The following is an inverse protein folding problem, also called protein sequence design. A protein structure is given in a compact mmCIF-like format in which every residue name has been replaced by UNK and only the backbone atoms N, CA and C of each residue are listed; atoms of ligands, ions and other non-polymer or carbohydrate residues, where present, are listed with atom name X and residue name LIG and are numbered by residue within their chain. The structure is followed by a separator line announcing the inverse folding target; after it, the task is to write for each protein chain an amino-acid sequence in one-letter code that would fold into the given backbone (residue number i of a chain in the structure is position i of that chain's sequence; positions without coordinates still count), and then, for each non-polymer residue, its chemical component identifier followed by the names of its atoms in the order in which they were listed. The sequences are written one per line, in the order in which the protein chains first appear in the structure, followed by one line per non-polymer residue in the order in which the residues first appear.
data_IF_133684894160
#
_entry.id   IF_133684894160
#
_cell.length_a   1.000
_cell.length_b   1.000
_cell.length_c   1.000
_cell.angle_alpha   90.00
_cell.angle_beta   90.00
_cell.angle_gamma   90.00
#
_symmetry.space_group_name_H-M   'P 1'
#
loop_
_entity.id
_entity.type
_entity.pdbx_description
1 polymer ?
#
# COMPACT_ATOMS: atom_id res chain seq x y z
N UNK A 1 -30.24 43.85 48.09
CA UNK A 1 -28.88 42.90 48.31
C UNK A 1 -27.37 42.61 47.28
N UNK A 2 -26.64 42.47 47.61
CA UNK A 2 -25.17 43.07 47.14
C UNK A 2 -24.65 42.30 46.00
N UNK A 3 -23.83 42.84 44.85
CA UNK A 3 -22.90 41.98 44.24
C UNK A 3 -23.41 42.04 42.71
N UNK A 4 -22.21 43.01 42.11
CA UNK A 4 -21.40 43.24 41.71
C UNK A 4 -20.59 42.20 41.11
N UNK A 5 -19.54 42.17 40.09
CA UNK A 5 -18.66 42.19 39.65
C UNK A 5 -18.03 42.32 38.22
N UNK A 6 -17.28 43.10 37.69
CA UNK A 6 -16.94 43.48 36.49
C UNK A 6 -15.69 42.76 36.27
N UNK A 7 -15.70 42.80 35.12
CA UNK A 7 -14.30 42.15 34.57
C UNK A 7 -14.09 42.95 33.17
N UNK A 8 -12.86 43.99 33.21
CA UNK A 8 -12.39 45.08 32.82
C UNK A 8 -11.31 44.62 31.67
N UNK A 9 -11.66 45.03 30.65
CA UNK A 9 -10.39 45.15 29.02
C UNK A 9 -9.17 45.77 29.63
N UNK A 10 -8.29 45.20 29.26
CA UNK A 10 -6.79 46.02 29.49
C UNK A 10 -6.01 45.63 27.82
N UNK A 11 -6.21 46.99 27.32
CA UNK A 11 -5.53 47.27 26.08
C UNK A 11 -4.28 48.00 26.34
N UNK A 12 -3.25 47.28 26.10
CA UNK A 12 -1.41 47.94 26.05
C UNK A 12 -1.00 47.64 24.98
N UNK A 13 -0.74 47.80 23.93
CA UNK A 13 0.42 48.82 23.21
C UNK A 13 1.74 48.28 23.25
N UNK A 14 2.00 47.65 22.29
CA UNK A 14 4.06 47.70 22.27
C UNK A 14 4.00 48.39 21.12
N UNK A 15 5.08 49.50 20.96
CA UNK A 15 5.60 50.33 20.07
C UNK A 15 7.07 50.21 19.70
N UNK A 16 7.33 50.00 18.49
CA UNK A 16 9.03 49.52 18.02
C UNK A 16 9.79 50.49 18.95
N UNK A 17 11.09 49.91 18.59
CA UNK A 17 12.29 50.57 18.46
C UNK A 17 13.27 49.62 17.97
N UNK A 18 14.23 50.23 17.00
CA UNK A 18 15.34 49.44 16.05
C UNK A 18 16.64 49.64 16.70
N UNK A 19 17.42 48.46 16.52
CA UNK A 19 18.47 48.32 16.30
C UNK A 19 19.83 47.59 15.59
N UNK A 20 19.76 48.28 14.61
CA UNK A 20 20.99 47.86 13.46
C UNK A 20 22.31 47.61 13.99
N UNK A 21 23.05 46.30 13.14
CA UNK A 21 24.57 46.56 12.87
C UNK A 21 24.46 45.28 11.83
N UNK A 22 25.10 46.18 10.65
CA UNK A 22 25.78 45.31 9.32
C UNK A 22 26.87 45.49 10.16
N UNK A 23 28.01 44.35 9.77
CA UNK A 23 28.82 44.16 8.50
C UNK A 23 29.45 42.82 8.71
N UNK A 24 30.11 41.98 7.81
CA UNK A 24 30.88 42.75 6.23
C UNK A 24 31.00 41.29 6.03
N UNK A 25 31.14 41.04 4.14
CA UNK A 25 30.94 39.80 3.19
C UNK A 25 32.79 40.07 3.16
N UNK A 26 32.96 38.46 2.75
CA UNK A 26 34.60 38.36 2.05
C UNK A 26 33.96 36.96 1.15
N UNK A 27 33.76 37.80 -0.01
CA UNK A 27 34.02 36.73 -1.20
C UNK A 27 35.34 36.68 -1.53
N UNK A 28 35.66 35.65 -2.53
CA UNK A 28 36.64 35.77 -3.17
C UNK A 28 37.80 34.33 -3.21
N UNK A 29 37.33 33.18 -3.86
CA UNK A 29 37.74 33.05 -5.05
C UNK A 29 38.86 32.82 -5.53
N UNK A 30 39.95 32.10 -5.74
CA UNK A 30 40.48 31.43 -7.21
C UNK A 30 41.03 30.13 -7.24
N UNK A 31 40.65 29.38 -7.81
CA UNK A 31 41.20 28.82 -8.99
C UNK A 31 42.08 28.11 -9.57
N UNK A 32 42.02 27.26 -9.87
CA UNK A 32 43.51 26.36 -10.04
C UNK A 32 43.00 24.51 -10.55
N UNK A 33 42.60 24.76 -11.62
CA UNK A 33 42.47 23.30 -12.42
C UNK A 33 43.73 23.12 -13.37
N UNK A 34 44.41 22.09 -13.47
CA UNK A 34 45.36 20.98 -14.31
C UNK A 34 46.04 20.10 -13.47
N UNK A 35 45.74 18.87 -14.27
CA UNK A 35 46.36 17.65 -14.61
C UNK A 35 47.05 17.71 -15.69
N UNK A 36 47.98 16.73 -15.79
CA UNK A 36 48.58 15.78 -15.38
C UNK A 36 50.46 15.59 -15.33
N UNK A 37 50.51 14.27 -14.23
CA UNK A 37 52.36 13.61 -15.15
C UNK A 37 53.22 14.03 -14.52
N UNK A 38 53.65 13.19 -13.54
CA UNK A 38 54.86 13.05 -13.59
C UNK A 38 55.97 12.51 -12.06
N UNK A 39 55.97 10.84 -12.71
CA UNK A 39 56.99 9.86 -11.67
C UNK A 39 58.02 10.37 -10.69
N UNK A 40 58.12 10.37 -9.30
CA UNK A 40 58.91 10.27 -8.55
C UNK A 40 58.76 9.30 -7.15
N UNK A 41 59.11 8.38 -7.12
CA UNK A 41 59.74 7.57 -5.59
C UNK A 41 60.25 7.98 -4.92
N UNK A 42 59.68 7.88 -3.47
CA UNK A 42 60.12 8.05 -2.42
C UNK A 42 59.73 6.97 -1.17
N UNK A 43 60.72 6.26 -1.06
CA UNK A 43 60.62 4.42 -0.43
C UNK A 43 60.64 5.08 0.91
N UNK A 44 60.26 5.55 2.34
CA UNK A 44 61.20 4.99 3.48
C UNK A 44 60.87 4.34 4.12
N UNK A 45 61.64 3.45 4.06
CA UNK A 45 61.68 1.75 4.37
C UNK A 45 61.88 2.15 6.16
N UNK A 46 60.81 1.37 6.92
CA UNK A 46 60.79 1.38 7.91
C UNK A 46 60.67 -0.43 8.38
N UNK A 47 61.68 -1.29 9.39
CA UNK A 47 61.46 -2.43 9.19
C UNK A 47 60.69 -2.95 10.27
N UNK A 48 60.11 -3.78 9.56
CA UNK A 48 59.13 -5.16 10.34
C UNK A 48 58.65 -4.92 11.67
N UNK A 49 57.13 -4.83 11.42
CA UNK A 49 55.78 -5.31 12.17
C UNK A 49 55.51 -6.36 10.70
N UNK A 50 55.42 -7.60 11.51
CA UNK A 50 54.82 -8.58 10.72
C UNK A 50 53.08 -8.48 10.87
N UNK A 51 52.61 -8.01 9.84
CA UNK A 51 51.27 -8.79 9.69
C UNK A 51 50.45 -9.59 10.01
N UNK A 52 49.66 -9.44 11.21
CA UNK A 52 49.03 -10.86 11.22
C UNK A 52 48.43 -11.28 10.24
N UNK A 53 48.57 -12.79 9.92
CA UNK A 53 47.79 -13.21 8.44
C UNK A 53 45.91 -12.25 8.62
N UNK A 54 45.31 -11.10 8.03
CA UNK A 54 43.84 -11.13 8.18
C UNK A 54 43.67 -12.35 7.46
N UNK A 55 42.86 -12.90 8.48
CA UNK A 55 41.44 -13.67 8.47
C UNK A 55 40.82 -12.91 7.19
N UNK A 56 40.97 -12.88 6.12
CA UNK A 56 39.76 -12.23 5.40
C UNK A 56 38.41 -12.58 6.13
N UNK A 57 37.68 -12.19 6.69
CA UNK A 57 36.50 -12.20 7.53
C UNK A 57 35.43 -12.45 6.73
N UNK A 58 34.60 -13.30 6.09
CA UNK A 58 33.79 -13.55 5.17
C UNK A 58 32.42 -12.86 4.94
N UNK A 59 32.35 -11.70 4.17
CA UNK A 59 31.77 -10.66 4.07
C UNK A 59 30.15 -11.32 3.94
N UNK A 60 29.08 -10.42 4.81
CA UNK A 60 28.07 -10.96 4.65
C UNK A 60 26.96 -10.20 3.57
N UNK A 61 27.24 -10.75 2.28
CA UNK A 61 26.38 -10.40 0.73
C UNK A 61 25.01 -10.11 0.94
N UNK A 62 23.92 -9.36 1.03
CA UNK A 62 22.60 -9.66 1.44
C UNK A 62 21.99 -8.78 -0.36
N UNK A 63 21.04 -8.87 -1.19
CA UNK A 63 20.16 -8.49 -2.21
C UNK A 63 19.13 -7.81 -1.02
N UNK A 64 18.61 -7.00 -1.55
CA UNK A 64 17.33 -5.87 -1.35
C UNK A 64 16.33 -5.87 -2.87
N UNK A 65 15.16 -6.21 -2.40
CA UNK A 65 13.88 -5.41 -2.86
C UNK A 65 13.12 -4.76 -2.13
N UNK A 66 12.05 -3.98 -2.87
CA UNK A 66 11.03 -3.55 -2.76
C UNK A 66 9.87 -3.95 -3.32
N UNK A 67 8.39 -4.06 -2.27
CA UNK A 67 7.32 -4.57 -2.90
C UNK A 67 6.34 -3.35 -2.34
N UNK A 68 5.91 -2.94 -3.43
CA UNK A 68 4.85 -1.74 -3.23
C UNK A 68 3.24 -2.06 -3.04
N UNK A 69 2.42 -2.17 -2.04
CA UNK A 69 0.96 -2.34 -1.76
C UNK A 69 0.10 -0.97 -1.78
N UNK A 70 -0.60 -1.38 -2.53
CA UNK A 70 -1.59 0.28 -2.55
C UNK A 70 -3.42 -0.65 -2.55
N UNK A 71 -4.19 0.41 -1.90
CA UNK A 71 -5.66 0.15 -1.37
C UNK A 71 -6.58 -0.04 -2.51
N UNK A 72 -7.35 0.32 -2.38
CA UNK A 72 -8.89 -0.01 -3.17
C UNK A 72 -8.96 0.99 -4.71
N UNK A 73 -8.87 -0.08 -6.00
CA UNK A 73 -9.03 1.03 -7.17
C UNK A 73 -10.36 0.50 -7.25
N UNK A 74 -11.36 1.32 -7.57
CA UNK A 74 -12.52 1.51 -7.85
C UNK A 74 -13.23 2.69 -9.02
N UNK A 75 -14.28 2.64 -9.88
CA UNK A 75 -14.93 3.29 -11.03
C UNK A 75 -16.23 4.11 -10.41
N UNK A 76 -16.46 4.79 -10.08
CA UNK A 76 -17.90 5.58 -9.83
C UNK A 76 -18.10 6.35 -10.87
N UNK A 77 -19.41 6.30 -11.41
CA UNK A 77 -19.78 6.82 -12.57
C UNK A 77 -19.38 8.11 -13.05
N UNK A 78 -18.89 9.51 -12.14
CA UNK A 78 -18.34 10.49 -11.97
C UNK A 78 -16.73 10.22 -12.77
N UNK A 79 -16.28 9.76 -12.31
CA UNK A 79 -14.39 9.31 -13.01
C UNK A 79 -14.71 8.66 -14.43
N UNK A 80 -15.90 7.66 -14.24
CA UNK A 80 -16.04 7.24 -16.10
C UNK A 80 -16.11 8.76 -17.21
N UNK A 81 -17.29 9.45 -16.17
CA UNK A 81 -17.59 10.45 -17.13
C UNK A 81 -16.31 11.57 -17.66
N UNK A 82 -15.45 11.48 -16.38
CA UNK A 82 -14.03 12.71 -16.46
C UNK A 82 -13.40 12.13 -17.37
N UNK A 83 -12.70 10.64 -17.70
CA UNK A 83 -11.95 10.15 -18.37
C UNK A 83 -12.66 9.41 -19.91
N UNK A 84 -13.97 10.13 -20.02
CA UNK A 84 -14.57 9.96 -21.48
C UNK A 84 -14.29 11.00 -22.56
N UNK A 85 -13.77 10.80 -23.43
CA UNK A 85 -13.12 11.52 -24.61
C UNK A 85 -14.09 11.76 -25.89
N UNK A 86 -14.90 12.42 -25.85
CA UNK A 86 -15.48 12.15 -26.86
C UNK A 86 -15.18 12.79 -28.07
N UNK A 87 -14.37 13.04 -28.65
CA UNK A 87 -13.48 13.39 -29.97
C UNK A 87 -13.26 12.06 -30.55
N UNK A 88 -12.48 10.95 -29.73
CA UNK A 88 -12.37 9.85 -30.13
C UNK A 88 -13.00 8.76 -29.87
N UNK A 89 -14.33 8.71 -29.20
CA UNK A 89 -14.85 7.72 -28.20
C UNK A 89 -14.20 6.97 -27.49
N UNK A 90 -13.32 7.22 -27.11
CA UNK A 90 -12.34 6.25 -25.86
C UNK A 90 -12.67 7.13 -24.42
N UNK A 91 -11.83 5.89 -23.55
CA UNK A 91 -11.56 6.34 -22.30
C UNK A 91 -10.05 6.66 -21.71
N UNK A 92 -9.66 7.35 -21.22
CA UNK A 92 -8.46 7.42 -20.55
C UNK A 92 -8.11 7.85 -19.36
N UNK A 93 -7.19 7.38 -18.51
CA UNK A 93 -7.69 7.47 -17.09
C UNK A 93 -5.83 7.85 -16.66
N UNK A 94 -5.25 8.07 -17.49
CA UNK A 94 -4.10 8.45 -17.23
C UNK A 94 -3.80 9.03 -16.09
N UNK A 95 -4.48 10.20 -16.32
CA UNK A 95 -4.48 11.27 -15.16
C UNK A 95 -4.59 11.12 -13.63
N UNK A 96 -5.37 10.03 -13.00
CA UNK A 96 -5.54 9.11 -11.89
C UNK A 96 -4.25 9.44 -11.54
N UNK A 97 -2.86 9.24 -12.12
CA UNK A 97 -1.96 8.21 -11.60
C UNK A 97 -0.77 8.87 -12.12
N UNK A 98 -1.05 10.00 -12.39
CA UNK A 98 0.36 11.20 -12.96
C UNK A 98 1.21 11.42 -11.97
N UNK A 99 0.77 11.46 -10.96
CA UNK A 99 1.55 12.36 -9.49
C UNK A 99 2.42 10.89 -8.86
N UNK A 100 1.76 9.82 -9.06
CA UNK A 100 1.69 8.69 -8.30
C UNK A 100 2.94 7.68 -9.30
N UNK A 101 2.83 7.78 -10.14
CA UNK A 101 3.50 6.83 -11.56
C UNK A 101 4.67 6.97 -11.05
N UNK A 102 6.03 8.03 -10.89
CA UNK A 102 7.05 6.97 -10.66
C UNK A 102 7.46 6.61 -9.28
N UNK A 103 6.51 6.92 -8.29
CA UNK A 103 6.25 5.78 -6.74
C UNK A 103 6.64 3.94 -7.23
N UNK A 104 5.49 4.64 -7.52
CA UNK A 104 4.90 2.52 -7.92
C UNK A 104 5.77 2.13 -8.86
N UNK A 105 6.02 2.56 -10.19
CA UNK A 105 7.15 2.05 -11.28
C UNK A 105 8.90 2.33 -10.73
N UNK A 106 9.03 2.54 -9.61
CA UNK A 106 10.35 2.56 -9.10
C UNK A 106 10.47 1.36 -8.25
N UNK A 107 9.51 0.68 -7.73
CA UNK A 107 9.09 -0.64 -6.74
C UNK A 107 9.74 -1.98 -7.42
N UNK A 108 10.67 -2.83 -7.10
CA UNK A 108 10.57 -3.91 -7.98
C UNK A 108 9.54 -5.15 -8.68
N UNK A 109 8.12 -4.62 -7.17
CA UNK A 109 7.02 -5.22 -7.68
C UNK A 109 5.93 -4.42 -6.85
N UNK A 110 4.64 -3.85 -7.71
CA UNK A 110 3.55 -3.33 -7.24
C UNK A 110 2.36 -3.90 -7.23
N UNK A 111 1.77 -4.47 -6.00
CA UNK A 111 0.39 -4.96 -6.28
C UNK A 111 -0.63 -4.01 -5.46
N UNK A 112 -2.08 -4.42 -6.23
CA UNK A 112 -3.33 -2.83 -6.06
C UNK A 112 -4.30 -4.20 -6.16
N UNK A 113 -5.54 -4.01 -5.04
CA UNK A 113 -6.90 -4.56 -4.92
C UNK A 113 -7.50 -3.55 -6.12
N UNK A 114 -8.17 -4.71 -7.54
CA UNK A 114 -9.09 -4.16 -8.46
C UNK A 114 -10.26 -4.45 -7.46
N UNK A 115 -11.10 -3.51 -7.40
CA UNK A 115 -12.38 -3.86 -7.15
C UNK A 115 -13.60 -2.81 -7.89
N UNK A 116 -13.56 -3.74 -8.96
CA UNK A 116 -14.38 -3.30 -10.50
C UNK A 116 -14.37 -4.79 -10.99
N UNK A 117 -15.09 -4.48 -12.56
CA UNK A 117 -15.51 -5.69 -13.41
C UNK A 117 -15.03 -5.36 -14.37
N UNK A 118 -14.59 -5.75 -15.34
CA UNK A 118 -14.31 -5.99 -16.69
C UNK A 118 -15.73 -6.63 -17.60
N UNK A 119 -16.39 -6.74 -17.10
CA UNK A 119 -17.76 -8.03 -17.66
C UNK A 119 -18.49 -7.63 -19.03
N UNK A 120 -18.42 -6.17 -19.23
CA UNK A 120 -19.35 -6.00 -21.02
C UNK A 120 -18.84 -4.52 -21.21
N UNK A 121 -18.16 -4.56 -22.11
CA UNK A 121 -17.88 -3.50 -22.83
C UNK A 121 -18.45 -2.71 -23.48
N UNK A 122 -19.77 -2.56 -23.65
CA UNK A 122 -21.14 -2.04 -23.97
C UNK A 122 -21.58 -1.19 -23.33
N UNK A 123 -21.39 -1.50 -21.99
CA UNK A 123 -22.76 -0.74 -20.47
C UNK A 123 -21.37 -0.81 -19.40
N UNK A 124 -21.28 0.22 -19.93
CA UNK A 124 -20.02 0.80 -18.20
C UNK A 124 -21.27 1.17 -17.23
N UNK A 125 -20.97 0.76 -15.77
CA UNK A 125 -21.74 0.32 -14.92
C UNK A 125 -20.60 1.13 -13.31
N UNK A 126 -21.92 1.94 -12.33
CA UNK A 126 -21.19 2.14 -11.12
C UNK A 126 -21.94 1.14 -9.81
N UNK A 127 -21.53 1.60 -8.85
CA UNK A 127 -22.42 1.87 -7.49
C UNK A 127 -23.61 0.85 -7.86
N UNK A 128 -24.45 0.12 -7.32
CA UNK A 128 -23.83 -1.12 -6.61
C UNK A 128 -23.40 -1.92 -7.24
N UNK A 129 -23.04 -2.33 -8.99
CA UNK A 129 -22.46 -3.28 -9.51
C UNK A 129 -21.85 -2.83 -10.64
N UNK A 130 -20.68 -2.67 -10.28
CA UNK A 130 -19.74 -1.73 -11.17
C UNK A 130 -18.91 -2.43 -12.26
N UNK A 131 -19.02 -2.04 -13.35
CA UNK A 131 -17.93 -2.41 -14.54
C UNK A 131 -17.85 -1.23 -15.34
N UNK A 132 -16.16 -1.82 -15.30
CA UNK A 132 -15.12 -0.19 -15.97
C UNK A 132 -14.85 -0.32 -17.54
N UNK A 133 -14.66 0.13 -18.24
CA UNK A 133 -13.94 0.38 -19.62
C UNK A 133 -12.77 -0.38 -19.43
N UNK A 134 -11.93 -1.03 -20.37
CA UNK A 134 -11.11 -1.51 -20.51
C UNK A 134 -9.68 -0.98 -19.91
N UNK A 135 -10.02 0.71 -20.88
CA UNK A 135 -9.08 1.88 -20.19
C UNK A 135 -8.42 2.17 -19.08
N UNK A 136 -8.92 1.41 -17.99
CA UNK A 136 -7.97 1.75 -16.44
C UNK A 136 -7.07 0.30 -16.56
N UNK A 137 -7.15 -1.01 -17.18
CA UNK A 137 -6.22 -1.56 -17.48
C UNK A 137 -4.54 -1.14 -18.05
N UNK A 138 -4.73 -0.05 -19.04
CA UNK A 138 -3.53 0.49 -19.39
C UNK A 138 -3.35 1.42 -18.50
N UNK A 139 -3.85 2.56 -17.55
CA UNK A 139 -3.53 3.51 -16.69
C UNK A 139 -3.16 2.83 -15.86
N UNK A 140 -3.52 2.02 -15.22
CA UNK A 140 -3.11 0.95 -14.01
C UNK A 140 -1.67 0.69 -14.06
N UNK A 141 -1.52 -0.44 -15.92
CA UNK A 141 -0.49 -0.68 -16.28
C UNK A 141 0.94 -0.14 -16.38
N UNK A 142 0.33 1.15 -17.30
CA UNK A 142 1.37 2.76 -17.57
C UNK A 142 1.86 3.26 -15.81
N UNK A 143 0.81 3.17 -14.93
CA UNK A 143 1.16 3.48 -13.50
C UNK A 143 2.49 2.67 -13.31
N UNK A 144 2.56 1.35 -13.75
CA UNK A 144 3.96 0.68 -13.17
C UNK A 144 3.30 -0.45 -12.27
N UNK A 145 1.63 -0.52 -12.07
CA UNK A 145 1.55 -1.87 -11.37
C UNK A 145 1.60 -2.98 -12.19
N UNK A 146 2.57 -4.59 -11.29
CA UNK A 146 2.16 -5.89 -12.05
C UNK A 146 1.87 -6.69 -11.89
N UNK A 147 0.64 -6.70 -10.89
CA UNK A 147 -0.01 -7.45 -9.86
C UNK A 147 -1.68 -7.40 -9.45
N UNK A 148 -2.67 -8.11 -9.79
CA UNK A 148 -3.86 -7.14 -9.66
C UNK A 148 -4.73 -8.14 -8.41
N UNK A 149 -5.20 -8.13 -7.15
CA UNK A 149 -5.78 -8.49 -6.28
C UNK A 149 -7.22 -8.65 -7.02
N UNK A 150 -7.76 -10.00 -7.17
CA UNK A 150 -9.20 -9.69 -7.65
C UNK A 150 -10.19 -10.45 -6.44
N UNK A 151 -9.80 -11.13 -5.16
CA UNK A 151 -10.50 -11.08 -4.07
C UNK A 151 -10.95 -10.27 -3.11
N UNK A 152 -12.60 -9.92 -3.38
CA UNK A 152 -13.02 -8.69 -3.00
C UNK A 152 -14.42 -8.68 -3.26
N UNK A 153 -15.04 -7.68 -2.61
CA UNK A 153 -16.67 -7.97 -2.59
C UNK A 153 -17.06 -7.68 -3.82
N UNK A 154 -16.58 -7.08 -4.59
CA UNK A 154 -16.96 -6.85 -6.04
C UNK A 154 -16.56 -7.07 -7.05
N UNK A 155 -15.95 -8.47 -7.30
CA UNK A 155 -15.24 -9.77 -8.13
C UNK A 155 -16.18 -10.26 -8.72
N UNK A 156 -18.06 -10.55 -8.37
CA UNK A 156 -18.61 -11.09 -8.29
C UNK A 156 -19.70 -10.39 -8.78
N UNK A 157 -20.06 -8.86 -9.40
CA UNK A 157 -20.34 -8.19 -9.12
C UNK A 157 -21.94 -8.16 -10.75
N UNK A 158 -21.20 -9.03 -11.65
CA UNK A 158 -21.41 -9.66 -13.27
C UNK A 158 -21.56 -11.34 -13.05
N UNK A 159 -21.52 -11.84 -11.46
CA UNK A 159 -21.70 -13.38 -11.70
C UNK A 159 -20.58 -13.93 -12.34
N UNK A 160 -20.64 -15.43 -12.41
CA UNK A 160 -19.57 -16.29 -12.90
C UNK A 160 -18.91 -15.91 -14.31
N UNK A 161 -19.85 -14.97 -14.98
CA UNK A 161 -20.01 -14.55 -16.39
C UNK A 161 -18.75 -13.19 -16.39
N UNK A 162 -18.79 -12.35 -15.74
CA UNK A 162 -18.51 -11.36 -15.12
C UNK A 162 -16.81 -11.35 -14.68
N UNK A 163 -17.08 -12.56 -13.75
CA UNK A 163 -15.65 -12.72 -12.93
C UNK A 163 -14.53 -13.13 -13.86
N UNK A 164 -15.30 -14.34 -14.65
CA UNK A 164 -14.49 -15.06 -15.70
C UNK A 164 -13.83 -14.34 -16.99
N UNK A 165 -14.85 -13.08 -17.06
CA UNK A 165 -14.21 -12.33 -18.46
C UNK A 165 -13.44 -11.21 -17.95
N UNK A 166 -13.70 -10.72 -16.35
CA UNK A 166 -12.33 -9.77 -15.97
C UNK A 166 -11.00 -10.61 -15.83
N UNK A 167 -10.81 -11.63 -15.18
CA UNK A 167 -10.05 -12.78 -15.38
C UNK A 167 -8.87 -12.94 -16.46
N UNK A 168 -9.96 -12.86 -17.44
CA UNK A 168 -9.76 -13.52 -19.33
C UNK A 168 -9.10 -12.02 -19.73
N UNK A 169 -9.21 -10.66 -18.88
CA UNK A 169 -8.77 -9.36 -19.66
C UNK A 169 -7.60 -9.09 -18.46
N UNK A 170 -7.25 -9.57 -17.46
CA UNK A 170 -6.01 -9.35 -16.71
C UNK A 170 -4.96 -10.38 -17.68
N UNK A 171 -5.44 -11.62 -17.94
CA UNK A 171 -4.85 -12.37 -18.93
C UNK A 171 -4.11 -11.32 -19.89
N UNK A 172 -5.13 -11.00 -20.58
CA UNK A 172 -4.93 -10.22 -22.39
C UNK A 172 -4.21 -9.31 -22.13
N UNK A 173 -4.11 -8.54 -20.99
CA UNK A 173 -2.85 -7.60 -21.17
C UNK A 173 -2.15 -7.94 -20.11
N UNK A 174 -1.70 -9.02 -19.81
CA UNK A 174 -0.58 -9.23 -19.09
C UNK A 174 -0.04 -8.84 -17.51
N UNK A 175 -1.17 -9.19 -17.00
CA UNK A 175 -1.11 -8.69 -15.28
C UNK A 175 -0.87 -9.99 -14.98
N UNK A 176 -0.26 -10.06 -13.79
CA UNK A 176 -0.33 -11.27 -12.83
C UNK A 176 -1.86 -10.96 -11.51
N UNK A 177 -2.33 -11.73 -11.27
CA UNK A 177 -3.06 -11.80 -10.71
C UNK A 177 -3.49 -12.86 -9.69
N UNK A 178 -3.89 -13.36 -8.30
CA UNK A 178 -4.42 -13.49 -7.26
C UNK A 178 -6.09 -13.90 -6.90
N UNK A 179 -5.95 -14.79 -5.90
CA UNK A 179 -7.64 -14.61 -5.72
C UNK A 179 -9.08 -15.09 -6.63
N UNK A 180 -8.02 -15.75 -7.38
CA UNK A 180 -9.03 -16.21 -8.66
C UNK A 180 -8.94 -17.20 -9.41
N UNK A 181 -10.06 -18.16 -10.03
CA UNK A 181 -9.44 -19.18 -10.75
C UNK A 181 -10.00 -18.95 -11.92
N UNK A 182 -9.52 -19.32 -13.38
CA UNK A 182 -10.29 -19.57 -14.34
C UNK A 182 -10.64 -21.07 -14.29
N UNK A 183 -10.25 -22.20 -13.80
CA UNK A 183 -10.54 -23.65 -13.40
C UNK A 183 -10.40 -23.92 -12.34
N UNK A 184 -11.09 -24.59 -11.54
CA UNK A 184 -11.06 -25.25 -10.38
C UNK A 184 -9.62 -25.88 -10.24
N UNK A 185 -9.04 -26.77 -11.06
CA UNK A 185 -7.83 -27.11 -11.30
C UNK A 185 -6.31 -26.08 -10.46
N UNK A 186 -6.70 -25.12 -11.35
CA UNK A 186 -5.94 -23.79 -11.42
C UNK A 186 -5.55 -23.18 -10.23
N UNK A 187 -4.11 -22.74 -9.64
CA UNK A 187 -3.61 -22.34 -8.77
C UNK A 187 -4.30 -20.81 -8.60
N UNK A 188 -4.50 -20.21 -7.38
CA UNK A 188 -5.05 -18.58 -7.30
C UNK A 188 -4.09 -18.28 -6.19
N UNK A 189 -3.10 -18.60 -6.32
CA UNK A 189 -1.26 -18.10 -5.01
C UNK A 189 -0.42 -18.26 -5.69
N UNK A 190 0.25 -17.78 -5.76
CA UNK A 190 1.49 -17.91 -6.38
C UNK A 190 2.99 -17.87 -5.92
N UNK A 191 4.27 -17.80 -6.18
CA UNK A 191 5.41 -17.85 -5.73
C UNK A 191 5.98 -16.88 -6.73
N UNK A 192 6.17 -15.73 -6.45
CA UNK A 192 6.91 -14.69 -7.28
C UNK A 192 8.28 -14.56 -7.10
N UNK A 193 9.53 -14.69 -7.82
CA UNK A 193 10.61 -14.29 -7.56
C UNK A 193 10.77 -13.19 -8.41
N UNK A 194 11.22 -12.29 -7.12
CA UNK A 194 11.81 -10.73 -7.42
C UNK A 194 13.43 -10.57 -7.30
N UNK A 195 14.15 -10.53 -8.25
CA UNK A 195 15.59 -10.68 -8.04
C UNK A 195 16.27 -11.24 -7.07
N UNK A 196 15.62 -12.84 -6.93
CA UNK A 196 15.83 -14.12 -6.70
C UNK A 196 15.58 -14.32 -5.08
N UNK A 197 14.87 -13.51 -4.37
CA UNK A 197 13.46 -13.37 -3.60
C UNK A 197 12.34 -14.15 -3.56
N UNK A 198 12.00 -15.28 -3.47
CA UNK A 198 11.14 -15.99 -3.58
C UNK A 198 9.56 -15.65 -2.92
N UNK A 199 8.33 -14.27 -3.14
CA UNK A 199 7.27 -14.28 -2.51
C UNK A 199 6.56 -15.23 -2.44
N UNK A 200 5.70 -15.72 -1.15
CA UNK A 200 4.51 -16.43 -1.85
C UNK A 200 3.47 -15.55 -1.20
N UNK A 201 2.91 -15.41 -2.10
CA UNK A 201 1.67 -14.39 -2.72
C UNK A 201 -0.14 -14.74 -2.31
N UNK A 202 -0.98 -14.58 -1.33
CA UNK A 202 -1.43 -15.30 -1.13
C UNK A 202 -3.02 -14.35 -1.49
N UNK A 203 -4.50 -14.28 -1.61
CA UNK A 203 -5.51 -13.09 -1.57
C UNK A 203 -7.24 -14.19 -1.35
N UNK A 204 -7.68 -13.33 -0.18
CA UNK A 204 -8.70 -13.72 0.38
C UNK A 204 -10.02 -12.59 0.19
N UNK A 205 -11.19 -12.62 0.14
CA UNK A 205 -12.13 -12.06 0.66
C UNK A 205 -13.31 -12.53 1.43
N UNK A 206 -13.69 -12.08 2.71
CA UNK A 206 -14.88 -12.26 3.13
C UNK A 206 -16.22 -12.22 2.50
N UNK A 207 -16.86 -13.34 3.06
CA UNK A 207 -18.52 -13.20 2.92
C UNK A 207 -19.52 -14.22 3.91
N UNK A 208 -20.57 -13.41 3.54
CA UNK A 208 -21.67 -14.03 4.65
C UNK A 208 -22.47 -15.13 3.47
N UNK A 209 -23.24 -15.94 5.27
CA UNK A 209 -24.61 -16.93 4.56
C UNK A 209 -25.50 -16.75 5.44
N UNK A 210 -26.16 -15.89 4.46
CA UNK A 210 -27.49 -15.01 5.16
C UNK A 210 -28.58 -16.08 6.20
N UNK A 211 -29.10 -15.93 7.31
CA UNK A 211 -29.78 -16.62 8.47
C UNK A 211 -30.21 -17.93 7.71
N UNK A 212 -31.05 -17.88 7.10
CA UNK A 212 -32.04 -18.82 6.31
C UNK A 212 -31.38 -19.40 5.00
N UNK A 213 -30.29 -18.60 4.35
CA UNK A 213 -29.78 -19.13 3.06
C UNK A 213 -29.12 -20.24 2.94
N UNK A 214 -29.71 -20.96 1.75
CA UNK A 214 -28.88 -21.76 1.13
C UNK A 214 -27.41 -22.05 0.84
N UNK A 215 -26.86 -20.93 -0.24
CA UNK A 215 -25.72 -20.02 -0.80
C UNK A 215 -25.20 -19.10 0.34
N UNK A 216 -23.78 -19.28 -0.07
CA UNK A 216 -23.63 -17.70 0.38
C UNK A 216 -23.19 -16.53 -0.44
N UNK A 217 -23.29 -14.98 -0.10
CA UNK A 217 -23.68 -14.26 -0.70
C UNK A 217 -22.36 -12.98 -0.42
N UNK A 218 -21.88 -12.45 -1.65
CA UNK A 218 -21.39 -11.31 -1.65
C UNK A 218 -22.08 -10.26 -2.22
N UNK A 219 -21.62 -8.70 -1.56
CA UNK A 219 -22.38 -7.85 -1.76
C UNK A 219 -24.25 -7.82 -1.69
N UNK A 220 -24.53 -9.15 -1.18
CA UNK A 220 -26.09 -9.42 -1.29
C UNK A 220 -26.17 -10.52 -2.19
N UNK A 221 -25.34 -10.72 -3.49
CA UNK A 221 -25.71 -11.21 -4.25
C UNK A 221 -25.60 -12.78 -4.18
N UNK A 222 -26.34 -13.86 -4.79
CA UNK A 222 -26.15 -14.75 -4.06
C UNK A 222 -25.35 -15.64 -4.84
N UNK A 223 -24.54 -16.40 -4.71
CA UNK A 223 -23.23 -17.27 -5.19
C UNK A 223 -24.22 -18.51 -5.56
N UNK A 224 -24.67 -18.71 -6.89
CA UNK A 224 -25.39 -20.29 -6.57
C UNK A 224 -25.01 -20.77 -8.03
N UNK A 225 -24.20 -20.04 -9.08
CA UNK A 225 -23.89 -20.61 -10.79
C UNK A 225 -22.29 -21.62 -10.61
N UNK A 226 -21.79 -21.83 -9.34
CA UNK A 226 -20.62 -22.81 -9.14
C UNK A 226 -19.50 -21.60 -9.50
N UNK A 227 -19.79 -20.32 -9.35
CA UNK A 227 -18.19 -19.26 -9.07
C UNK A 227 -17.78 -20.09 -7.64
N UNK A 228 -18.29 -20.33 -6.82
CA UNK A 228 -17.78 -20.25 -5.15
C UNK A 228 -16.26 -21.21 -5.60
N UNK A 229 -16.58 -22.13 -6.25
CA UNK A 229 -14.72 -22.74 -6.47
C UNK A 229 -14.35 -22.07 -6.87
N UNK A 230 -14.18 -20.83 -7.49
CA UNK A 230 -13.10 -20.25 -8.63
C UNK A 230 -13.03 -19.09 -7.65
N UNK A 231 -13.44 -18.79 -6.85
CA UNK A 231 -13.32 -17.28 -5.76
C UNK A 231 -12.24 -17.59 -4.79
N UNK A 232 -11.15 -17.16 -3.98
CA UNK A 232 -10.61 -17.32 -3.08
C UNK A 232 -11.49 -16.33 -2.02
N UNK A 233 -12.69 -17.09 -1.87
CA UNK A 233 -13.56 -16.71 -0.22
C UNK A 233 -13.88 -17.63 0.97
N UNK A 234 -14.07 -16.70 2.03
CA UNK A 234 -14.51 -17.16 3.05
C UNK A 234 -15.31 -16.73 4.09
N UNK A 235 -16.50 -17.61 4.62
CA UNK A 235 -17.74 -17.06 5.15
C UNK A 235 -17.41 -16.62 6.83
N UNK A 236 -17.68 -15.34 6.98
CA UNK A 236 -17.22 -14.75 8.23
C UNK A 236 -17.77 -15.99 9.47
N UNK A 237 -17.51 -15.92 10.49
CA UNK A 237 -18.20 -17.18 11.66
C UNK A 237 -18.02 -18.66 11.23
N UNK A 238 -17.58 -18.96 10.04
CA UNK A 238 -16.80 -20.34 9.85
C UNK A 238 -15.35 -20.41 9.14
N UNK A 239 -14.53 -20.01 9.74
CA UNK A 239 -12.78 -19.60 9.12
C UNK A 239 -12.33 -20.58 9.49
N UNK A 240 -12.45 -22.14 10.31
CA UNK A 240 -11.61 -23.46 10.20
C UNK A 240 -11.51 -23.54 8.71
N UNK A 241 -12.50 -22.96 7.56
CA UNK A 241 -12.32 -24.05 6.29
C UNK A 241 -11.23 -22.88 5.44
N UNK A 242 -11.26 -21.33 6.11
CA UNK A 242 -10.21 -20.55 5.53
C UNK A 242 -8.96 -21.12 5.88
N UNK A 243 -8.64 -21.62 7.58
CA UNK A 243 -7.62 -21.63 8.07
C UNK A 243 -7.04 -23.26 7.69
N UNK A 244 -7.76 -23.85 7.18
CA UNK A 244 -7.34 -25.31 6.66
C UNK A 244 -6.83 -24.90 5.27
N UNK A 245 -7.55 -24.52 3.94
CA UNK A 245 -6.87 -24.36 3.22
C UNK A 245 -5.73 -23.27 3.00
N UNK A 246 -5.75 -21.93 4.15
CA UNK A 246 -4.39 -21.66 4.37
C UNK A 246 -3.15 -22.22 4.39
N UNK A 247 -3.74 -22.85 5.38
CA UNK A 247 -2.33 -24.21 5.98
C UNK A 247 -1.57 -24.84 4.67
N UNK A 248 -2.60 -25.13 3.77
CA UNK A 248 -2.05 -25.79 2.91
C UNK A 248 -1.38 -25.37 1.71
N UNK A 249 -2.26 -24.10 1.57
CA UNK A 249 -1.48 -23.44 0.35
C UNK A 249 0.06 -22.67 0.82
N UNK A 250 0.11 -22.82 2.39
CA UNK A 250 1.29 -22.17 2.99
C UNK A 250 2.02 -23.42 2.75
N UNK A 251 1.73 -24.42 3.21
CA UNK A 251 2.76 -25.46 2.74
C UNK A 251 3.34 -26.14 1.35
N UNK A 252 2.22 -25.62 0.38
CA UNK A 252 2.49 -25.38 -1.18
C UNK A 252 3.71 -24.52 -1.42
N UNK A 253 2.97 -23.43 -0.57
CA UNK A 253 4.33 -22.47 -1.04
C UNK A 253 5.54 -22.44 -1.04
N UNK A 254 5.98 -23.12 0.71
CA UNK A 254 6.75 -23.27 0.98
C UNK A 254 7.65 -24.23 0.05
N UNK A 255 6.87 -25.56 -0.03
CA UNK A 255 7.54 -26.52 -1.02
C UNK A 255 7.86 -26.16 -2.51
N UNK A 256 7.31 -25.21 -3.04
CA UNK A 256 7.96 -24.25 -4.06
C UNK A 256 9.07 -23.71 -3.99
N UNK A 257 9.68 -23.30 -2.78
CA UNK A 257 10.34 -22.28 -2.26
C UNK A 257 10.19 -21.08 -1.94
N UNK A 258 9.01 -20.67 -1.63
CA UNK A 258 8.31 -19.08 -1.16
C UNK A 258 9.43 -19.13 0.46
N UNK A 259 10.11 -17.88 0.72
CA UNK A 259 11.05 -17.49 1.38
C UNK A 259 10.34 -16.48 2.61
N UNK A 260 9.32 -15.75 1.72
CA UNK A 260 8.09 -14.95 2.79
C UNK A 260 6.92 -14.98 2.16
N UNK A 261 5.96 -15.12 3.04
CA UNK A 261 4.48 -15.60 2.52
C UNK A 261 3.57 -13.99 3.14
N UNK A 262 3.21 -13.33 1.95
CA UNK A 262 2.51 -12.14 2.39
C UNK A 262 0.91 -12.36 2.01
N UNK A 263 -0.12 -11.92 2.72
CA UNK A 263 -1.75 -12.79 2.71
C UNK A 263 -2.62 -11.61 2.30
N UNK A 264 -3.29 -10.98 1.23
CA UNK A 264 -3.76 -9.77 1.00
C UNK A 264 -5.50 -10.55 1.36
N UNK A 265 -5.82 -9.44 2.40
CA UNK A 265 -7.05 -10.08 2.83
C UNK A 265 -8.59 -9.11 2.32
N UNK A 266 -9.54 -9.15 2.46
CA UNK A 266 -10.66 -8.41 1.61
C UNK A 266 -11.56 -8.38 2.86
N UNK A 267 -11.99 -7.60 3.82
CA UNK A 267 -12.54 -8.12 5.28
C UNK A 267 -13.45 -6.81 5.88
N UNK A 268 -14.08 -6.57 6.98
CA UNK A 268 -14.37 -6.37 7.86
C UNK A 268 -15.78 -5.66 7.81
N UNK A 269 -15.66 -4.49 8.27
CA UNK A 269 -16.80 -3.12 7.70
C UNK A 269 -16.32 -2.22 6.95
N UNK A 270 -17.42 -1.76 6.07
CA UNK A 270 -17.16 -0.75 6.04
C UNK A 270 -17.22 0.36 6.46
N UNK A 271 -16.13 1.44 6.54
CA UNK A 271 -16.03 2.65 7.12
C UNK A 271 -16.15 2.84 8.62
N UNK A 272 -15.66 1.44 9.53
CA UNK A 272 -14.70 1.76 10.28
C UNK A 272 -13.35 2.18 10.81
N UNK A 273 -13.17 3.02 11.64
CA UNK A 273 -11.76 3.22 11.86
C UNK A 273 -10.88 2.87 12.48
N UNK A 274 -11.43 1.33 12.87
CA UNK A 274 -10.79 0.46 13.86
C UNK A 274 -11.13 -0.82 13.49
N UNK A 275 -10.16 -1.91 13.30
CA UNK A 275 -11.16 -3.31 13.18
C UNK A 275 -11.59 -3.90 14.51
N UNK A 276 -12.48 -4.61 13.49
CA UNK A 276 -13.51 -5.47 14.35
C UNK A 276 -12.84 -6.11 14.53
N UNK A 277 -13.50 -6.72 15.96
CA UNK A 277 -12.74 -8.56 16.48
C UNK A 277 -12.04 -9.40 15.81
N UNK A 278 -13.20 -10.02 15.03
CA UNK A 278 -13.15 -10.59 13.96
C UNK A 278 -12.21 -10.42 13.16
N UNK A 279 -11.78 -9.04 12.74
CA UNK A 279 -10.44 -9.14 12.12
C UNK A 279 -9.37 -9.38 12.80
N UNK A 280 -9.30 -8.76 14.12
CA UNK A 280 -7.97 -9.19 15.03
C UNK A 280 -7.39 -10.30 15.15
N UNK A 281 -8.68 -11.45 15.40
CA UNK A 281 -9.29 -13.16 15.49
C UNK A 281 -8.25 -13.38 14.42
N UNK A 282 -8.84 -13.37 13.04
CA UNK A 282 -7.97 -14.27 11.94
C UNK A 282 -6.59 -13.56 11.75
N UNK A 283 -6.59 -12.39 12.08
CA UNK A 283 -5.20 -11.87 11.89
C UNK A 283 -4.18 -13.09 12.34
N UNK A 284 -4.70 -12.91 14.07
CA UNK A 284 -3.67 -13.31 14.88
C UNK A 284 -3.63 -15.21 14.39
N UNK A 285 -4.39 -15.12 13.96
CA UNK A 285 -4.77 -16.98 13.63
C UNK A 285 -3.67 -17.31 12.25
N UNK A 286 -3.68 -16.27 11.51
CA UNK A 286 -2.81 -16.15 10.32
C UNK A 286 -1.50 -16.15 10.76
N UNK A 287 -1.04 -15.10 11.53
CA UNK A 287 -0.03 -15.35 12.57
C UNK A 287 0.39 -16.48 12.69
N UNK A 288 -0.36 -16.89 13.65
CA UNK A 288 0.02 -18.34 13.82
C UNK A 288 0.36 -19.33 13.34
N UNK A 289 -0.01 -19.31 12.06
CA UNK A 289 -0.05 -20.14 10.91
C UNK A 289 0.77 -20.07 10.26
N UNK A 290 2.06 -18.90 10.76
CA UNK A 290 3.53 -18.18 10.02
C UNK A 290 3.17 -17.52 8.41
N UNK A 291 2.44 -17.14 8.55
CA UNK A 291 2.48 -15.83 7.45
C UNK A 291 3.30 -14.46 8.07
N UNK A 292 3.64 -13.66 7.30
CA UNK A 292 4.64 -12.82 7.02
C UNK A 292 4.00 -11.16 7.54
N UNK A 293 3.30 -11.19 6.34
CA UNK A 293 2.81 -9.68 6.29
C UNK A 293 1.56 -9.97 5.94
N UNK A 294 0.43 -9.33 6.61
CA UNK A 294 -0.97 -9.13 5.97
C UNK A 294 -0.82 -7.77 5.27
N UNK A 295 -2.17 -8.13 4.54
CA UNK A 295 -2.11 -6.51 3.78
C UNK A 295 -3.75 -6.44 3.46
N UNK A 296 -4.92 -5.60 4.65
CA UNK A 296 -5.88 -5.61 4.24
C UNK A 296 -6.43 -4.34 3.53
N UNK A 297 -8.52 -4.61 2.95
CA UNK A 297 -8.53 -3.73 2.32
C UNK A 297 -9.87 -3.90 2.82
N UNK A 298 -11.40 -2.98 2.17
CA UNK A 298 -12.68 -3.04 2.15
C UNK A 298 -13.03 -1.96 3.13
N UNK A 299 -12.65 -1.29 4.17
CA UNK A 299 -13.34 -0.72 4.83
C UNK A 299 -13.54 1.04 4.01
N UNK A 300 -13.16 0.51 2.57
CA UNK A 300 -12.66 1.91 2.19
C UNK A 300 -12.11 3.07 2.66
N UNK A 301 -11.43 3.02 4.37
CA UNK A 301 -10.79 4.00 5.12
C UNK A 301 -9.97 3.47 5.63
N UNK A 302 -8.31 3.84 5.69
CA UNK A 302 -7.37 3.65 6.47
C UNK A 302 -7.96 3.19 8.12
N UNK A 303 -7.05 1.82 8.22
CA UNK A 303 -7.39 1.18 9.39
C UNK A 303 -5.95 1.09 10.35
N UNK A 304 -6.03 1.21 11.15
CA UNK A 304 -4.60 0.98 11.76
C UNK A 304 -3.95 -0.28 11.32
N UNK A 305 -2.13 -0.71 11.38
CA UNK A 305 -1.04 -1.44 11.35
C UNK A 305 -0.82 -1.99 12.78
N UNK A 306 -0.76 -3.78 12.70
CA UNK A 306 -0.21 -4.19 14.50
C UNK A 306 0.62 -5.12 14.20
N UNK A 307 1.74 -5.35 15.06
CA UNK A 307 2.90 -6.13 14.95
C UNK A 307 2.27 -7.13 16.04
N UNK A 308 2.12 -8.69 15.05
CA UNK A 308 1.17 -9.55 15.86
C UNK A 308 2.38 -10.53 16.14
N UNK A 309 2.51 -11.22 17.47
CA UNK A 309 3.46 -12.54 17.73
C UNK A 309 2.94 -13.96 17.73
N UNK A 310 3.49 -14.89 16.81
CA UNK A 310 3.17 -16.03 17.02
C UNK A 310 2.80 -16.58 18.33
N UNK A 311 1.58 -17.17 18.29
CA UNK A 311 1.12 -18.09 20.06
C UNK A 311 1.81 -19.68 19.75
N UNK A 312 2.22 -19.99 18.33
CA UNK A 312 2.98 -21.36 18.07
C UNK A 312 4.12 -21.01 18.33
N UNK A 313 5.31 -20.22 17.66
CA UNK A 313 6.77 -19.38 17.40
C UNK A 313 6.69 -18.49 18.54
N UNK A 314 7.08 -17.90 19.41
CA UNK A 314 7.57 -16.88 19.80
C UNK A 314 8.41 -15.75 18.60
N UNK A 315 9.38 -16.36 17.90
CA UNK A 315 10.09 -16.10 17.22
C UNK A 315 9.62 -15.22 16.10
N UNK A 316 8.57 -16.26 15.78
CA UNK A 316 7.77 -15.65 14.55
C UNK A 316 6.49 -14.58 14.36
N UNK A 317 7.06 -13.29 13.77
CA UNK A 317 5.82 -11.92 13.95
C UNK A 317 5.59 -11.91 12.93
N UNK A 318 4.13 -11.25 12.88
CA UNK A 318 3.58 -10.76 11.76
C UNK A 318 3.58 -9.35 11.33
N UNK A 319 3.23 -8.64 10.40
CA UNK A 319 3.07 -7.62 10.24
C UNK A 319 1.52 -6.89 9.56
N UNK A 320 0.83 -6.19 10.30
CA UNK A 320 -0.36 -6.57 9.94
C UNK A 320 -1.28 -5.48 9.27
N UNK A 321 -1.23 -4.77 8.26
CA UNK A 321 -2.27 -3.73 7.78
C UNK A 321 -3.35 -4.29 7.82
N UNK A 322 -4.37 -3.26 8.73
CA UNK A 322 -6.20 -3.87 8.29
C UNK A 322 -6.75 -3.40 7.73
N UNK A 323 -6.39 -1.91 7.23
CA UNK A 323 -7.18 -1.39 5.89
C UNK A 323 -5.87 -0.47 5.45
N UNK A 324 -5.57 -0.76 4.19
CA UNK A 324 -5.00 0.72 3.55
C UNK A 324 -5.99 1.83 2.60
N UNK A 325 -7.18 1.61 3.07
CA UNK A 325 -8.48 2.27 2.13
C UNK A 325 -8.18 2.65 0.66
N UNK A 326 -9.32 3.58 0.15
CA UNK A 326 -9.21 4.08 -0.93
C UNK A 326 -8.18 4.47 -1.46
N UNK A 327 -7.56 3.67 -2.90
CA UNK A 327 -6.38 4.04 -3.69
C UNK A 327 -6.96 5.51 -4.38
N UNK A 328 -8.19 5.58 -5.24
CA UNK A 328 -8.86 5.60 -6.01
C UNK A 328 -9.97 5.40 -6.22
N UNK A 329 -10.83 6.30 -5.96
CA UNK A 329 -12.96 6.21 -5.98
C UNK A 329 -13.29 7.34 -5.91
N UNK A 330 -14.90 7.25 -6.03
CA UNK A 330 -15.48 8.61 -5.49
C UNK A 330 -16.38 9.12 -4.36
N UNK A 331 -15.73 8.08 -3.40
CA UNK A 331 -16.48 8.20 -1.53
C UNK A 331 -15.48 9.24 -1.40
N UNK A 332 -15.81 10.36 -1.52
CA UNK A 332 -15.62 11.39 -0.89
C UNK A 332 -16.19 12.26 0.03
N UNK A 333 -15.78 13.21 0.32
CA UNK A 333 -16.84 14.77 1.57
C UNK A 333 -17.76 15.16 0.68
N UNK A 334 -17.75 15.10 -0.49
CA UNK A 334 -18.70 16.33 -1.32
C UNK A 334 -19.48 15.50 -2.12
N UNK A 335 -19.54 14.21 -2.32
CA UNK A 335 -19.95 12.99 -3.30
C UNK A 335 -21.00 11.80 -2.09
N UNK A 336 -20.33 11.54 -0.93
CA UNK A 336 -20.71 10.26 -0.59
C UNK A 336 -21.51 10.81 0.57
N UNK A 337 -22.61 11.26 0.78
CA UNK A 337 -23.52 12.07 1.49
C UNK A 337 -24.45 11.07 2.08
N UNK A 338 -24.46 9.76 2.42
CA UNK A 338 -25.06 8.60 2.74
C UNK A 338 -24.40 8.81 4.77
N UNK A 339 -22.49 9.20 4.16
CA UNK A 339 -22.24 8.82 5.65
C UNK A 339 -22.47 10.11 6.30
N UNK A 340 -22.20 10.17 7.71
CA UNK A 340 -21.76 11.08 8.59
C UNK A 340 -20.74 12.14 8.37
N UNK A 341 -20.62 13.09 8.17
CA UNK A 341 -19.83 14.03 8.12
C UNK A 341 -18.58 13.86 8.83
N UNK A 342 -18.58 13.19 10.00
CA UNK A 342 -16.92 12.55 10.62
C UNK A 342 -16.55 12.20 10.21
N UNK A 343 -17.05 11.05 8.74
CA UNK A 343 -16.63 9.75 8.45
C UNK A 343 -15.58 10.25 6.71
N UNK A 344 -16.69 10.82 6.15
CA UNK A 344 -16.51 10.92 4.83
C UNK A 344 -15.02 11.85 4.59
N UNK A 345 -14.07 11.78 5.30
CA UNK A 345 -13.22 13.11 5.00
C UNK A 345 -11.93 11.52 5.07
N UNK A 346 -12.08 10.77 5.74
CA UNK A 346 -11.46 9.67 5.93
C UNK A 346 -11.55 8.46 4.43
N UNK A 347 -12.70 8.52 3.64
CA UNK A 347 -12.92 7.73 2.65
C UNK A 347 -11.95 7.57 1.50
N UNK A 348 -11.69 9.08 1.24
CA UNK A 348 -10.62 9.94 0.22
C UNK A 348 -8.97 9.66 0.57
N UNK A 349 -8.85 8.92 1.93
CA UNK A 349 -7.76 8.83 1.99
C UNK A 349 -7.30 7.36 1.44
N UNK A 350 -6.12 7.09 1.17
CA UNK A 350 -4.88 5.83 1.09
C UNK A 350 -3.67 6.11 1.47
N UNK A 351 -3.65 4.78 1.49
CA UNK A 351 -1.81 4.54 1.46
C UNK A 351 -1.42 3.47 0.71
N UNK A 352 -0.05 4.12 0.44
CA UNK A 352 0.83 2.97 -0.41
C UNK A 352 2.03 2.62 0.81
N UNK A 353 1.80 1.48 1.08
CA UNK A 353 3.18 0.54 1.82
C UNK A 353 4.32 0.11 1.04
N UNK A 354 5.20 -0.04 1.58
CA UNK A 354 6.42 -0.18 0.66
C UNK A 354 7.03 -1.01 1.84
N UNK A 355 7.11 -2.67 1.20
CA UNK A 355 8.17 -3.44 2.13
C UNK A 355 9.06 -3.41 1.50
N UNK A 356 10.24 -2.94 2.31
CA UNK A 356 11.80 -3.09 1.76
C UNK A 356 12.63 -4.78 2.25
N UNK A 357 12.71 -5.70 1.64
CA UNK A 357 12.93 -6.78 1.91
C UNK A 357 14.17 -7.03 1.82
N UNK A 358 14.98 -7.85 2.49
CA UNK A 358 16.47 -8.42 2.35
C UNK A 358 16.77 -9.55 2.42
N UNK A 359 17.00 -10.19 1.75
CA UNK A 359 18.03 -11.61 1.47
C UNK A 359 19.58 -11.77 1.43
N UNK A 360 20.02 -12.05 2.93
CA UNK A 360 21.73 -12.33 2.97
C UNK A 360 21.66 -13.86 2.35
N UNK A 361 23.11 -13.98 1.79
CA UNK A 361 23.65 -15.09 1.44
C UNK A 361 23.71 -16.14 2.33
N UNK A 362 23.01 -16.21 3.19
CA UNK A 362 22.94 -17.41 4.12
C UNK A 362 21.55 -17.79 4.01
N UNK A 363 20.91 -17.18 3.34
CA UNK A 363 19.66 -17.87 2.82
C UNK A 363 18.10 -16.81 4.02
N UNK A 364 19.03 -16.27 4.86
CA UNK A 364 18.26 -15.36 5.76
C UNK A 364 17.26 -14.34 5.16
N UNK A 365 15.93 -14.34 5.51
CA UNK A 365 15.01 -13.43 4.79
C UNK A 365 14.72 -12.35 5.39
N UNK A 366 14.11 -10.98 5.48
CA UNK A 366 13.51 -10.11 6.62
C UNK A 366 13.10 -9.06 5.66
N UNK A 367 11.96 -8.67 6.37
CA UNK A 367 11.19 -7.36 6.15
C UNK A 367 12.11 -6.37 6.78
N UNK A 368 13.42 -5.84 5.91
CA UNK A 368 14.07 -4.93 6.77
C UNK A 368 13.28 -4.15 7.46
N UNK A 369 12.43 -3.13 6.74
CA UNK A 369 11.65 -1.68 7.08
C UNK A 369 10.69 -1.80 6.05
N UNK A 370 9.32 -0.73 6.41
CA UNK A 370 8.62 -0.58 5.87
C UNK A 370 8.31 1.05 5.77
N UNK A 371 8.25 1.43 5.08
CA UNK A 371 8.52 3.09 4.12
C UNK A 371 6.43 3.32 3.76
N UNK A 372 5.81 3.93 4.73
CA UNK A 372 4.53 4.80 3.90
C UNK A 372 4.36 5.66 2.99
N UNK A 373 3.35 5.95 2.50
CA UNK A 373 3.28 6.98 1.63
C UNK A 373 1.71 7.45 1.87
N UNK A 374 1.50 8.56 2.47
CA UNK A 374 -0.38 8.31 2.86
C UNK A 374 -0.79 9.22 0.85
N UNK A 375 -2.07 8.68 1.04
CA UNK A 375 -2.40 9.19 -0.31
C UNK A 375 -3.56 9.76 0.04
N UNK A 376 -4.10 10.62 -0.92
CA UNK A 376 -5.57 11.60 -1.33
C UNK A 376 -6.24 11.56 -2.57
N UNK A 377 -7.38 11.15 -2.77
CA UNK A 377 -7.91 11.06 -4.16
C UNK A 377 -8.42 12.65 -4.11
N UNK A 378 -7.84 13.54 -4.93
CA UNK A 378 -7.90 15.07 -5.12
C UNK A 378 -9.19 15.11 -6.18
N UNK A 379 -10.38 15.47 -5.88
CA UNK A 379 -11.42 15.57 -6.99
C UNK A 379 -11.56 17.16 -6.44
N UNK A 380 -11.10 17.58 -8.25
CA UNK A 380 -11.30 19.28 -8.41
C UNK A 380 -12.02 19.33 -9.74
N UNK A 381 -12.96 20.70 -10.08
CA UNK A 381 -13.54 20.97 -11.29
C UNK A 381 -12.64 21.54 -12.48
N UNK A 382 -13.17 21.12 -13.71
CA UNK A 382 -12.63 21.82 -14.82
C UNK A 382 -13.49 21.83 -15.64
N UNK A 383 -12.78 22.74 -16.87
CA UNK A 383 -13.74 22.46 -18.06
C UNK A 383 -14.67 21.66 -18.88
N UNK A 384 -14.01 20.50 -18.05
CA UNK A 384 -15.05 19.22 -18.90
C UNK A 384 -16.08 18.37 -17.54
N UNK A 385 -16.33 19.17 -16.06
CA UNK A 385 -16.59 18.65 -15.06
C UNK A 385 -16.00 18.68 -14.08
N UNK A 386 -15.49 16.66 -13.58
CA UNK A 386 -14.60 17.02 -12.12
C UNK A 386 -13.70 15.95 -12.62
N UNK A 387 -12.49 16.32 -12.49
CA UNK A 387 -11.67 15.01 -12.74
C UNK A 387 -10.81 14.59 -11.02
N UNK A 388 -9.80 13.67 -10.93
CA UNK A 388 -9.37 12.68 -10.39
C UNK A 388 -8.02 12.26 -10.59
N UNK A 389 -7.03 12.87 -9.45
CA UNK A 389 -5.94 11.95 -9.48
C UNK A 389 -5.25 11.40 -7.84
N UNK A 390 -4.77 10.96 -8.18
CA UNK A 390 -3.77 9.95 -6.44
C UNK A 390 -2.86 10.87 -6.13
N UNK A 391 -3.19 11.84 -4.99
CA UNK A 391 -1.95 12.72 -4.64
C UNK A 391 -0.81 11.93 -3.93
N UNK A 392 0.39 11.77 -3.79
CA UNK A 392 1.21 11.47 -2.45
C UNK A 392 1.60 13.11 -1.98
N UNK A 393 1.24 13.01 -0.42
CA UNK A 393 0.39 13.88 0.26
C UNK A 393 2.18 14.17 1.32
N UNK A 394 2.94 13.37 1.17
CA UNK A 394 4.37 14.40 1.54
C UNK A 394 4.87 14.96 0.50
N UNK A 395 4.86 14.97 -0.27
CA UNK A 395 5.59 15.48 -1.82
C UNK A 395 4.69 16.66 -2.42
N UNK A 396 3.28 17.12 -1.88
CA UNK A 396 2.40 17.55 -2.24
C UNK A 396 1.99 18.84 -1.26
N UNK A 397 2.16 17.94 0.07
CA UNK A 397 2.13 18.97 0.89
C UNK A 397 3.52 20.18 1.09
N UNK A 398 4.62 19.64 0.58
CA UNK A 398 5.58 20.52 0.18
C UNK A 398 5.85 21.68 -0.72
N UNK A 399 5.05 20.79 -2.13
CA UNK A 399 4.56 21.61 -2.93
C UNK A 399 3.38 21.34 -3.97
N UNK A 400 2.32 22.34 -3.19
CA UNK A 400 1.18 21.95 -3.44
C UNK A 400 0.73 22.09 -4.96
N UNK A 401 1.09 23.48 -5.26
CA UNK A 401 1.16 24.11 -6.92
C UNK A 401 1.41 22.83 -7.60
N UNK A 402 2.59 22.44 -7.59
CA UNK A 402 3.22 21.33 -8.76
C UNK A 402 2.65 19.85 -8.61
N UNK A 403 1.92 20.41 -7.58
CA UNK A 403 0.67 18.65 -7.73
C UNK A 403 -0.98 18.93 -7.93
N UNK A 404 -1.34 20.51 -8.70
CA UNK A 404 -2.31 21.18 -8.80
C UNK A 404 -3.50 21.46 -7.64
N UNK A 405 -2.93 21.71 -6.33
CA UNK A 405 -3.79 21.93 -5.58
C UNK A 405 -3.72 23.17 -4.96
N UNK A 406 -5.21 23.59 -5.02
CA UNK A 406 -5.17 25.33 -4.95
C UNK A 406 -6.24 25.63 -3.15
N UNK A 407 -5.88 27.00 -3.30
CA UNK A 407 -6.98 27.14 -2.04
C UNK A 407 -8.18 27.17 -2.57
N UNK A 408 -8.86 27.48 -3.72
CA UNK A 408 -9.83 27.53 -4.41
C UNK A 408 -10.62 26.51 -4.50
N UNK A 409 -10.07 25.79 -4.42
CA UNK A 409 -10.69 24.29 -4.30
C UNK A 409 -10.47 23.27 -2.87
N UNK A 410 -10.12 24.28 -2.14
CA UNK A 410 -9.66 23.93 -0.55
C UNK A 410 -8.62 22.37 -0.85
N UNK A 411 -7.84 22.05 -1.63
CA UNK A 411 -6.97 20.47 -2.20
C UNK A 411 -5.87 21.47 -1.06
N UNK A 412 -5.46 22.84 -0.85
CA UNK A 412 -4.21 22.46 0.12
C UNK A 412 -4.66 22.47 1.18
N UNK A 413 -5.79 22.86 2.00
CA UNK A 413 -6.29 22.21 3.37
C UNK A 413 -6.70 20.98 3.81
N UNK A 414 -7.28 20.46 2.41
CA UNK A 414 -7.60 19.23 2.22
C UNK A 414 -6.43 18.01 2.75
N UNK A 415 -5.25 18.08 1.59
CA UNK A 415 -3.95 17.25 1.80
C UNK A 415 -3.67 17.72 2.85
N UNK A 416 -3.02 18.74 3.52
CA UNK A 416 -2.35 18.70 4.62
C UNK A 416 -3.57 18.15 5.82
N UNK A 417 -4.68 17.71 5.59
CA UNK A 417 -5.82 17.23 6.56
C UNK A 417 -5.23 15.81 6.77
N UNK A 418 -5.32 15.17 5.52
CA UNK A 418 -5.55 14.18 5.03
C UNK A 418 -4.15 13.57 5.46
N UNK A 419 -3.37 14.19 5.20
CA UNK A 419 -1.62 13.91 5.85
C UNK A 419 -1.31 13.41 7.04
N UNK A 420 -2.43 14.34 7.89
CA UNK A 420 -2.20 14.27 9.67
C UNK A 420 -2.98 13.15 10.18
N UNK A 421 -4.29 13.15 9.32
CA UNK A 421 -4.88 11.77 10.03
C UNK A 421 -4.39 10.45 9.59
N UNK A 422 -4.18 10.34 8.42
CA UNK A 422 -3.14 8.85 8.21
C UNK A 422 -1.85 9.02 8.69
N UNK A 423 -0.85 10.05 8.95
CA UNK A 423 0.54 10.06 9.63
C UNK A 423 0.10 9.68 11.19
N UNK A 424 -1.07 10.78 12.19
CA UNK A 424 -1.36 10.51 13.45
C UNK A 424 -1.67 8.45 13.88
N UNK A 425 -2.00 7.37 12.81
CA UNK A 425 -2.29 6.37 13.13
C UNK A 425 -0.64 5.09 12.52
N UNK A 426 0.29 5.92 11.60
CA UNK A 426 0.76 5.05 11.06
C UNK A 426 2.51 5.38 11.53
N UNK A 427 2.66 6.50 11.76
CA UNK A 427 4.44 7.13 11.92
C UNK A 427 4.98 6.04 13.54
N UNK A 428 3.97 6.58 14.57
CA UNK A 428 4.77 5.63 15.62
C UNK A 428 5.05 4.18 15.28
N UNK A 429 3.97 3.52 14.71
CA UNK A 429 3.81 1.82 14.75
C UNK A 429 5.20 1.95 13.62
N UNK A 430 5.22 2.77 12.78
CA UNK A 430 6.19 2.17 11.52
C UNK A 430 7.60 2.06 12.25
N UNK A 431 7.84 2.98 12.98
CA UNK A 431 9.28 3.56 13.93
C UNK A 431 9.39 3.17 14.61
N UNK A 432 8.91 2.12 15.12
CA UNK A 432 9.17 1.21 16.28
C UNK A 432 9.44 -0.61 15.14
N UNK A 433 8.22 -0.68 14.75
CA UNK A 433 8.35 -2.11 13.62
C UNK A 433 10.46 -1.63 12.98
N UNK A 434 10.39 -0.36 12.55
CA UNK A 434 11.56 -0.70 12.01
C UNK A 434 13.16 -0.27 12.62
N UNK A 435 12.38 0.49 14.06
CA UNK A 435 13.70 0.18 14.74
C UNK A 435 13.88 -1.04 15.28
N UNK A 436 12.86 -2.09 15.54
CA UNK A 436 12.95 -3.33 16.31
C UNK A 436 13.98 -4.14 15.10
N UNK A 437 13.47 -4.30 13.61
CA UNK A 437 14.10 -4.86 12.80
C UNK A 437 15.81 -4.15 12.75
N UNK A 438 15.82 -3.11 12.60
CA UNK A 438 17.05 -2.75 12.99
C UNK A 438 18.17 -3.69 13.42
N UNK A 439 17.40 -3.63 15.15
CA UNK A 439 18.64 -4.05 15.89
C UNK A 439 18.14 -5.78 15.71
N UNK A 440 17.54 -6.44 14.95
CA UNK A 440 17.60 -8.03 14.89
C UNK A 440 18.30 -7.97 14.03
N UNK A 441 18.42 -7.04 12.92
CA UNK A 441 19.37 -7.45 12.03
C UNK A 441 20.49 -6.96 12.31
N UNK A 442 20.85 -6.30 13.02
CA UNK A 442 22.43 -5.61 13.79
C UNK A 442 22.92 -6.96 14.36
N UNK A 443 21.84 -7.64 15.42
CA UNK A 443 22.06 -8.82 16.18
C UNK A 443 22.18 -9.59 15.74
N UNK A 444 22.16 -10.32 14.55
CA UNK A 444 21.79 -11.22 13.38
C UNK A 444 23.15 -11.39 12.74
N UNK A 445 23.87 -9.73 12.10
CA UNK A 445 25.09 -9.46 11.30
C UNK A 445 25.83 -9.77 11.97
N UNK A 446 26.27 -9.66 13.84
CA UNK A 446 27.10 -9.84 14.67
C UNK A 446 27.10 -10.90 15.04
N UNK A 447 26.33 -11.58 15.37
CA UNK A 447 26.36 -13.43 15.48
C UNK A 447 26.97 -13.94 14.11
N UNK A 448 26.75 -13.72 13.10
CA UNK A 448 27.44 -14.36 11.45
C UNK A 448 29.14 -14.11 11.94
N UNK A 449 29.55 -13.02 12.25
CA UNK A 449 30.58 -12.58 12.69
C UNK A 449 31.28 -13.25 13.81
N UNK A 450 30.98 -13.24 14.80
CA UNK A 450 31.71 -14.11 15.73
C UNK A 450 31.44 -15.40 15.48
N UNK A 451 30.70 -16.32 14.57
CA UNK A 451 30.75 -17.81 14.60
C UNK A 451 31.54 -17.41 13.33
N UNK A 452 32.02 -16.77 12.72
CA UNK A 452 32.75 -16.88 11.56
C UNK A 452 34.51 -16.63 12.24
N UNK A 453 34.41 -16.38 13.10
CA UNK A 453 35.94 -16.49 13.81
C UNK A 453 36.08 -17.68 14.05
#
# INVERSE_FOLDING_TARGET
MKCNNSVKLRLSLLILTLVLSLSFMASCTTGGEQDPTRTGSYTINTPGASNPTSNAQKELTYTDITLLSAGDIMYHMSQLKSAYRSASDTYDFSENFQYVKNIISSADYAVVNFETTLANQNEYTSFPSFNSPLAVLDSIKDAGFDMLLYANNHCYDYKKQGFLATLGQFQKYGFEYIGGKMEASSKSYMVKDVKGIKLGLLNYADTLTPPNGQYNTINGITINDGCEELMDIYVRGKEDALYAEVTERINDLKANGAELIILYIHWGNEYQLEPINGQKEVAQKLCNLGVDVIIGSHPHVIEPMEILTSQNDPSHSTVCFYSLGNYISNQNRLSFQDLTQSIRPYTENGLMVTLNIRKYSTGDVYVKSIDYTPTWVHRYPDSNGYQYNVVPLPQANNDPEGYGLTASDFGVDHAAAAFQMTDSVFSAPIMAFNTKMADEIAAFSQSYYDNSK
#
